data_IF_714860274592
#
_entry.id   IF_714860274592
#
_cell.length_a   1.000
_cell.length_b   1.000
_cell.length_c   1.000
_cell.angle_alpha   90.00
_cell.angle_beta   90.00
_cell.angle_gamma   90.00
#
_symmetry.space_group_name_H-M   'P 1'
#
loop_
_entity.id
_entity.type
_entity.pdbx_description
1 polymer ?
#
# COMPACT_ATOMS: atom_id res chain seq x y z
N UNK A 1 19.30 15.88 9.35
CA UNK A 1 18.90 16.44 7.68
C UNK A 1 17.65 16.31 6.95
N UNK A 2 16.70 17.20 6.59
CA UNK A 2 15.56 16.81 6.10
C UNK A 2 15.73 16.13 4.84
N UNK A 3 15.12 14.93 5.10
CA UNK A 3 14.81 13.99 4.16
C UNK A 3 13.49 14.28 2.81
N UNK A 4 13.55 15.37 2.30
CA UNK A 4 12.60 15.37 1.72
C UNK A 4 12.30 14.26 0.55
N UNK A 5 11.47 13.03 0.64
CA UNK A 5 11.35 12.21 -0.01
C UNK A 5 10.67 12.70 -1.44
N UNK A 6 11.72 12.86 -2.47
CA UNK A 6 11.36 13.07 -4.09
C UNK A 6 10.08 12.48 -3.91
N UNK A 7 8.87 12.22 -4.15
CA UNK A 7 8.02 10.45 -4.35
C UNK A 7 7.94 11.07 -6.49
N UNK A 8 8.38 10.11 -6.83
CA UNK A 8 8.60 9.70 -8.30
C UNK A 8 7.18 10.05 -8.78
N UNK A 9 7.64 10.33 -10.38
CA UNK A 9 5.65 10.27 -11.04
C UNK A 9 4.78 9.07 -11.47
N UNK A 10 5.49 8.43 -11.61
CA UNK A 10 4.72 6.56 -11.59
C UNK A 10 4.24 6.66 -10.50
N UNK A 11 4.62 7.35 -8.92
CA UNK A 11 4.48 6.83 -7.56
C UNK A 11 3.25 7.55 -7.17
N UNK A 12 3.23 9.20 -7.93
CA UNK A 12 2.15 10.05 -7.70
C UNK A 12 0.96 10.15 -8.42
N UNK A 13 1.36 9.27 -9.53
CA UNK A 13 0.27 8.94 -10.58
C UNK A 13 -0.57 7.76 -10.04
N UNK A 14 0.33 6.97 -9.81
CA UNK A 14 -0.48 5.61 -8.80
C UNK A 14 -1.08 6.16 -8.10
N UNK A 15 -1.00 6.54 -6.71
CA UNK A 15 -1.38 6.89 -5.60
C UNK A 15 -2.95 8.06 -5.82
N UNK A 16 -2.32 8.92 -6.88
CA UNK A 16 -3.87 10.06 -7.34
C UNK A 16 -4.45 9.28 -7.76
N UNK A 17 -4.46 7.95 -8.58
CA UNK A 17 -5.30 7.04 -9.36
C UNK A 17 -6.03 6.40 -8.42
N UNK A 18 -5.66 5.60 -7.25
CA UNK A 18 -6.08 5.09 -6.37
C UNK A 18 -7.12 6.02 -4.99
N UNK A 19 -6.64 7.04 -5.03
CA UNK A 19 -7.60 8.21 -4.33
C UNK A 19 -8.90 8.59 -4.96
N UNK A 20 -8.56 8.82 -6.20
CA UNK A 20 -9.59 8.95 -6.97
C UNK A 20 -10.68 7.80 -7.21
N UNK A 21 -9.90 6.92 -7.17
CA UNK A 21 -10.98 5.56 -7.09
C UNK A 21 -11.74 5.16 -5.48
N UNK A 22 -11.60 5.15 -4.39
CA UNK A 22 -11.93 5.06 -3.37
C UNK A 22 -12.88 6.36 -2.80
N UNK A 23 -12.89 7.67 -3.44
CA UNK A 23 -13.48 8.78 -2.78
C UNK A 23 -14.55 9.21 -3.79
N UNK A 24 -14.55 8.43 -5.10
CA UNK A 24 -15.41 8.77 -5.96
C UNK A 24 -17.27 8.98 -5.52
N UNK A 25 -17.43 8.51 -4.44
CA UNK A 25 -18.74 8.72 -4.22
C UNK A 25 -18.90 9.52 -2.77
N UNK A 26 -17.69 9.83 -2.39
CA UNK A 26 -17.88 10.71 -0.84
C UNK A 26 -18.48 12.19 -1.33
N UNK A 27 -19.46 12.28 -0.43
CA UNK A 27 -20.13 13.70 -0.87
C UNK A 27 -20.11 14.95 -0.09
N UNK A 28 -18.74 15.37 0.21
CA UNK A 28 -17.56 15.92 1.10
C UNK A 28 -16.59 16.74 -0.09
N UNK A 29 -16.29 15.45 -0.37
CA UNK A 29 -15.05 15.66 -1.57
C UNK A 29 -15.29 15.68 -3.12
N UNK A 30 -16.29 15.39 -3.10
CA UNK A 30 -16.80 15.60 -4.82
C UNK A 30 -16.61 16.06 -5.70
N UNK A 31 -16.16 17.46 -5.37
CA UNK A 31 -16.09 18.76 -5.76
C UNK A 31 -14.25 19.01 -5.99
N UNK A 32 -13.53 18.12 -5.52
CA UNK A 32 -12.14 18.16 -5.14
C UNK A 32 -11.85 17.01 -6.43
N UNK A 33 -12.80 16.49 -6.67
CA UNK A 33 -12.43 14.51 -7.28
C UNK A 33 -13.13 14.66 -8.71
N UNK A 34 -12.22 14.55 -10.15
CA UNK A 34 -10.98 13.73 -9.92
C UNK A 34 -9.83 14.40 -9.74
N UNK A 35 -9.22 14.19 -8.98
CA UNK A 35 -7.78 14.69 -8.91
C UNK A 35 -6.89 14.47 -10.05
N UNK A 36 -6.42 15.47 -10.51
CA UNK A 36 -5.03 15.41 -11.88
C UNK A 36 -3.99 14.38 -11.39
N UNK A 37 -3.62 13.56 -12.06
CA UNK A 37 -2.45 12.84 -12.08
C UNK A 37 -1.28 13.43 -12.07
N UNK A 38 -1.26 15.11 -12.56
CA UNK A 38 0.29 15.51 -13.04
C UNK A 38 0.45 16.25 -11.86
N UNK A 39 -0.27 16.88 -11.55
CA UNK A 39 -0.42 17.29 -10.47
C UNK A 39 -0.18 17.45 -8.50
N UNK A 40 0.66 17.89 -8.16
CA UNK A 40 1.35 17.34 -6.51
C UNK A 40 -0.16 17.98 -5.77
N UNK A 41 -1.03 18.74 -6.03
CA UNK A 41 -2.43 19.10 -5.35
C UNK A 41 -2.56 17.78 -3.59
N UNK A 42 -2.23 17.01 -4.09
CA UNK A 42 -2.96 16.04 -2.96
C UNK A 42 -2.29 16.04 -1.87
N UNK A 43 -0.87 16.85 -1.43
CA UNK A 43 -0.12 16.65 -0.62
C UNK A 43 -0.50 18.29 0.14
N UNK A 44 -0.94 18.91 -0.49
CA UNK A 44 -0.75 20.74 -0.48
C UNK A 44 -2.29 21.53 -0.03
N UNK A 45 -3.28 20.48 -0.13
CA UNK A 45 -4.34 21.33 0.57
C UNK A 45 -5.06 19.92 0.96
N UNK A 46 -5.57 20.71 2.35
CA UNK A 46 -6.56 20.67 3.23
C UNK A 46 -7.15 19.23 4.27
N UNK A 47 -5.95 18.38 4.17
CA UNK A 47 -6.08 17.51 5.22
C UNK A 47 -7.37 16.70 4.94
N UNK A 48 -8.61 17.16 4.17
CA UNK A 48 -10.21 16.56 4.37
C UNK A 48 -9.95 14.97 3.27
N UNK A 49 -8.98 15.07 2.30
CA UNK A 49 -9.14 13.81 1.18
C UNK A 49 -8.55 12.91 2.44
N UNK A 50 -7.28 13.33 2.69
CA UNK A 50 -6.70 12.46 3.77
C UNK A 50 -7.71 11.58 4.73
N UNK A 51 -8.03 12.21 5.57
CA UNK A 51 -8.59 12.19 6.54
C UNK A 51 -10.15 11.17 6.28
N UNK A 52 -10.75 11.56 4.87
CA UNK A 52 -12.07 10.51 4.34
C UNK A 52 -11.21 9.23 3.66
N UNK A 53 -10.20 9.29 3.37
CA UNK A 53 -9.28 8.00 2.72
C UNK A 53 -9.06 7.47 4.18
N UNK A 54 -9.20 7.31 5.21
CA UNK A 54 -8.29 7.32 6.61
C UNK A 54 -9.53 6.43 6.99
N UNK A 55 -10.49 6.91 6.55
CA UNK A 55 -12.03 6.16 7.30
C UNK A 55 -12.75 5.74 6.53
N UNK A 56 -12.70 5.68 5.08
CA UNK A 56 -12.79 5.10 4.07
C UNK A 56 -11.77 3.40 4.50
N UNK A 57 -10.85 3.35 5.11
CA UNK A 57 -9.45 2.23 5.54
C UNK A 57 -9.87 1.52 6.63
N UNK A 58 -9.99 2.44 7.72
CA UNK A 58 -10.35 1.98 8.94
C UNK A 58 -11.91 3.09 9.75
N UNK A 59 -12.86 2.16 8.98
CA UNK A 59 -14.22 2.97 9.63
C UNK A 59 -14.37 3.69 10.93
N UNK A 60 -14.86 4.69 11.48
CA UNK A 60 -14.85 5.58 12.14
C UNK A 60 -13.99 5.61 13.31
N UNK A 61 -12.67 5.83 12.37
CA UNK A 61 -11.33 6.06 13.43
C UNK A 61 -11.27 7.89 13.86
N UNK A 62 -11.37 8.17 12.69
CA UNK A 62 -11.64 9.73 12.69
C UNK A 62 -13.05 10.35 13.00
N UNK A 63 -13.72 11.01 13.85
CA UNK A 63 -14.49 11.67 13.68
C UNK A 63 -15.09 13.04 12.56
N UNK A 64 -15.59 12.59 11.84
CA UNK A 64 -15.86 12.98 10.34
C UNK A 64 -16.38 14.69 11.06
N UNK A 65 -17.67 14.67 12.15
CA UNK A 65 -18.16 16.01 12.86
C UNK A 65 -16.76 16.61 13.24
N UNK A 66 -15.58 16.06 13.33
CA UNK A 66 -14.36 17.15 13.93
C UNK A 66 -13.75 17.48 12.50
N UNK A 67 -13.47 17.24 11.44
CA UNK A 67 -13.13 17.57 10.42
C UNK A 67 -14.09 18.82 9.59
N UNK A 68 -13.41 19.83 9.21
CA UNK A 68 -13.50 21.09 8.45
C UNK A 68 -13.37 21.11 6.77
N UNK A 69 -14.65 20.90 6.90
CA UNK A 69 -15.33 20.51 5.56
C UNK A 69 -15.82 21.90 4.86
N UNK A 70 -15.00 22.04 3.29
CA UNK A 70 -15.19 23.63 2.77
C UNK A 70 -16.68 23.62 2.56
N UNK A 71 -17.40 25.18 2.85
CA UNK A 71 -18.34 25.51 3.15
C UNK A 71 -18.51 25.42 1.15
N UNK A 72 -19.87 25.38 0.87
CA UNK A 72 -20.09 25.95 -1.07
C UNK A 72 -19.86 27.04 -1.46
N UNK A 73 -18.83 26.98 -2.25
CA UNK A 73 -17.82 28.06 -2.88
C UNK A 73 -16.44 28.68 -1.85
N UNK A 74 -16.08 28.30 -0.98
CA UNK A 74 -15.18 28.30 0.04
C UNK A 74 -14.01 27.52 -0.05
N UNK A 75 -12.71 27.66 -0.39
CA UNK A 75 -11.95 27.21 0.37
C UNK A 75 -11.48 27.36 1.82
N UNK A 76 -11.52 26.08 2.38
CA UNK A 76 -10.57 26.00 3.51
C UNK A 76 -9.74 26.60 4.25
N UNK A 77 -9.74 27.68 5.65
CA UNK A 77 -8.49 28.63 5.84
C UNK A 77 -7.38 27.67 5.99
N UNK A 78 -5.72 28.17 6.18
CA UNK A 78 -4.72 27.18 6.44
C UNK A 78 -4.83 26.59 7.81
N UNK A 79 -5.46 27.79 8.71
CA UNK A 79 -5.52 27.06 10.09
C UNK A 79 -6.36 26.12 10.16
N UNK A 80 -7.95 25.89 9.45
CA UNK A 80 -8.54 24.75 9.87
C UNK A 80 -7.99 23.97 8.57
N UNK A 81 -7.58 23.97 7.59
CA UNK A 81 -6.40 22.55 6.98
C UNK A 81 -5.22 21.79 7.87
N UNK A 82 -4.36 22.73 8.82
CA UNK A 82 -3.86 21.98 9.83
C UNK A 82 -4.70 21.42 10.77
N UNK A 83 -5.96 21.94 11.13
CA UNK A 83 -6.44 21.31 12.16
C UNK A 83 -6.76 19.73 11.72
N UNK A 84 -7.36 19.69 10.64
CA UNK A 84 -7.49 18.24 9.72
C UNK A 84 -6.39 17.55 9.49
N UNK A 85 -5.10 17.82 9.10
CA UNK A 85 -3.62 17.41 9.33
C UNK A 85 -3.38 16.93 10.71
N UNK A 86 -3.46 17.61 11.60
CA UNK A 86 -3.41 16.94 13.06
C UNK A 86 -4.10 16.12 13.51
N UNK A 87 -5.36 16.18 12.98
CA UNK A 87 -6.33 15.06 12.90
C UNK A 87 -6.15 13.91 12.59
N UNK A 88 -5.43 14.03 11.65
CA UNK A 88 -5.17 12.63 10.53
C UNK A 88 -3.84 12.33 11.48
N UNK A 89 -3.34 13.01 11.81
CA UNK A 89 -1.89 12.62 12.08
C UNK A 89 -1.76 12.14 13.76
N UNK A 90 -2.85 12.37 14.80
CA UNK A 90 -2.90 11.98 15.97
C UNK A 90 -4.30 10.62 15.51
N UNK A 91 -4.86 10.61 14.53
CA UNK A 91 -5.75 9.52 14.68
C UNK A 91 -4.94 8.20 14.20
N UNK A 92 -4.08 8.57 12.79
CA UNK A 92 -2.68 7.60 12.61
C UNK A 92 -1.98 7.22 13.67
N UNK A 93 -1.09 7.89 14.55
CA UNK A 93 -0.86 8.08 15.92
C UNK A 93 -1.58 6.94 16.46
N UNK A 94 -2.88 7.14 16.95
CA UNK A 94 -3.85 6.17 18.24
C UNK A 94 -3.87 4.72 17.69
N UNK A 95 -3.96 4.41 16.44
CA UNK A 95 -4.24 3.29 16.04
C UNK A 95 -2.86 2.52 15.92
N UNK A 96 -1.72 3.53 16.23
CA UNK A 96 -0.36 2.57 16.11
C UNK A 96 0.56 3.21 15.05
N UNK A 97 0.01 4.14 13.79
CA UNK A 97 0.76 4.55 12.91
C UNK A 97 2.04 5.78 13.50
N UNK A 98 3.10 5.18 13.85
CA UNK A 98 3.94 6.38 13.54
C UNK A 98 4.23 7.23 12.60
N UNK A 99 3.82 8.56 12.68
CA UNK A 99 4.06 9.61 12.05
C UNK A 99 5.75 9.91 11.60
N UNK A 100 6.59 9.27 12.07
CA UNK A 100 7.98 9.43 11.60
C UNK A 100 8.32 8.21 10.82
N UNK A 101 8.41 7.91 9.75
CA UNK A 101 7.89 6.60 9.19
C UNK A 101 9.55 6.26 8.58
N UNK A 102 10.07 5.34 9.28
CA UNK A 102 11.08 4.33 9.31
C UNK A 102 10.14 3.38 8.58
N UNK A 103 10.70 2.28 8.04
CA UNK A 103 9.98 0.81 7.45
C UNK A 103 9.10 0.22 8.84
N UNK A 104 9.73 0.78 10.00
CA UNK A 104 9.24 -0.33 11.18
C UNK A 104 7.81 -0.17 11.79
N UNK A 105 7.17 0.58 10.96
CA UNK A 105 5.63 0.68 11.76
C UNK A 105 4.46 0.18 11.08
N UNK A 106 4.92 -1.33 9.83
CA UNK A 106 3.54 -1.97 9.65
C UNK A 106 3.96 -3.28 11.15
N UNK A 107 3.81 -2.48 12.26
CA UNK A 107 3.06 -3.59 12.96
C UNK A 107 1.90 -4.63 12.75
N UNK A 108 2.26 -5.47 12.30
CA UNK A 108 1.04 -6.42 12.16
C UNK A 108 0.68 -7.03 13.63
N UNK A 109 0.00 -6.39 14.03
CA UNK A 109 -1.19 -6.82 15.06
C UNK A 109 -1.61 -8.59 14.94
N UNK A 110 -1.02 -9.53 16.04
CA UNK A 110 -0.79 -10.79 16.50
C UNK A 110 -2.03 -11.65 16.23
N UNK A 111 -3.06 -10.67 17.06
CA UNK A 111 -4.10 -10.61 17.19
C UNK A 111 -5.01 -10.82 16.13
N UNK A 112 -4.98 -10.00 14.52
CA UNK A 112 -5.32 -10.17 13.17
C UNK A 112 -4.76 -11.03 12.69
N UNK A 113 -3.68 -11.51 13.02
CA UNK A 113 -3.24 -12.74 12.13
C UNK A 113 -2.41 -13.72 12.79
N UNK A 114 -2.81 -15.01 13.40
CA UNK A 114 -2.36 -16.09 13.67
C UNK A 114 -1.83 -17.22 12.74
N UNK A 115 -2.35 -16.36 11.75
CA UNK A 115 -1.38 -17.03 10.27
C UNK A 115 0.43 -17.12 10.37
N UNK A 116 0.51 -16.20 10.90
CA UNK A 116 1.77 -15.79 10.93
C UNK A 116 3.22 -16.42 11.69
N UNK A 117 2.24 -17.39 12.79
CA UNK A 117 3.25 -18.40 13.10
C UNK A 117 3.81 -19.49 12.65
N UNK A 118 2.83 -19.43 11.07
CA UNK A 118 3.81 -20.59 10.09
C UNK A 118 4.84 -19.76 8.83
N UNK A 119 5.23 -18.57 9.52
CA UNK A 119 5.89 -17.78 8.64
C UNK A 119 7.26 -18.09 9.99
N UNK A 120 7.68 -18.26 11.15
CA UNK A 120 8.56 -18.56 11.67
C UNK A 120 9.44 -19.12 11.67
N UNK A 121 11.00 -18.95 11.87
CA UNK A 121 12.12 -20.13 11.57
C UNK A 121 12.07 -20.72 12.96
N UNK A 122 13.08 -22.19 12.27
CA UNK A 122 12.04 -23.52 13.61
C UNK A 122 13.37 -22.53 14.94
N UNK A 123 14.16 -21.56 15.35
CA UNK A 123 14.64 -21.10 16.36
C UNK A 123 14.31 -19.62 16.74
N UNK A 124 13.52 -18.82 16.17
CA UNK A 124 13.01 -17.46 16.22
C UNK A 124 11.84 -17.68 16.80
N UNK A 125 11.61 -16.95 17.98
CA UNK A 125 10.72 -16.74 18.44
C UNK A 125 9.61 -15.44 17.88
N UNK A 126 7.91 -15.72 18.22
CA UNK A 126 7.27 -14.29 17.54
C UNK A 126 7.60 -13.26 18.04
N UNK A 127 8.31 -13.00 19.17
CA UNK A 127 8.64 -11.11 18.98
C UNK A 127 9.68 -10.84 18.31
N UNK A 128 10.65 -12.04 18.61
CA UNK A 128 11.51 -11.31 17.32
C UNK A 128 11.37 -11.43 16.33
N UNK A 129 10.06 -12.01 15.40
CA UNK A 129 9.95 -11.52 14.24
C UNK A 129 8.84 -10.84 13.89
N UNK A 130 8.27 -10.18 14.96
CA UNK A 130 7.79 -9.05 15.05
C UNK A 130 8.93 -7.98 14.91
N UNK A 131 10.02 -8.15 15.40
CA UNK A 131 10.74 -6.98 15.39
C UNK A 131 11.12 -6.38 14.16
N UNK A 132 10.77 -7.46 13.32
CA UNK A 132 11.39 -7.19 12.11
C UNK A 132 10.84 -6.45 11.13
N UNK A 133 11.76 -5.89 10.31
CA UNK A 133 10.86 -4.72 9.40
C UNK A 133 10.37 -5.28 8.55
N UNK A 134 8.97 -4.57 8.20
CA UNK A 134 8.12 -5.05 7.40
C UNK A 134 8.19 -5.83 6.04
N UNK A 135 9.11 -5.00 5.29
CA UNK A 135 9.96 -5.44 4.26
C UNK A 135 10.10 -7.28 3.90
N UNK A 136 10.79 -7.17 5.40
CA UNK A 136 11.66 -8.65 5.79
C UNK A 136 10.55 -9.81 5.91
N UNK A 137 9.73 -9.32 6.96
CA UNK A 137 8.28 -9.83 7.38
C UNK A 137 7.33 -10.79 5.49
N UNK A 138 7.32 -9.24 4.76
CA UNK A 138 6.76 -9.56 3.42
C UNK A 138 7.87 -10.45 2.47
N UNK A 139 8.89 -10.64 3.06
CA UNK A 139 9.97 -11.48 2.30
C UNK A 139 9.50 -12.87 2.35
N UNK A 140 9.76 -12.62 4.14
CA UNK A 140 9.57 -14.21 4.49
C UNK A 140 8.18 -15.03 4.05
N UNK A 141 7.08 -14.19 4.16
CA UNK A 141 5.59 -14.57 3.61
C UNK A 141 5.99 -14.81 1.90
N UNK A 142 5.78 -14.50 0.78
CA UNK A 142 6.68 -14.50 -0.17
C UNK A 142 7.32 -15.88 -0.29
N UNK A 143 8.36 -15.89 0.12
CA UNK A 143 8.91 -17.06 -0.40
C UNK A 143 8.57 -18.28 0.38
N UNK A 144 7.84 -18.11 1.55
CA UNK A 144 6.98 -19.42 2.49
C UNK A 144 6.02 -20.13 1.11
N UNK A 145 5.22 -19.21 0.35
CA UNK A 145 4.31 -19.12 -1.00
C UNK A 145 4.96 -20.07 -1.74
N UNK A 146 6.86 -19.24 -2.05
CA UNK A 146 7.81 -19.73 -3.49
C UNK A 146 7.88 -21.34 -3.23
N UNK A 147 8.04 -21.47 -1.63
CA UNK A 147 8.69 -22.90 -1.67
C UNK A 147 7.67 -23.91 -1.34
N UNK A 148 6.25 -23.23 -1.07
CA UNK A 148 5.18 -24.17 -1.19
C UNK A 148 4.70 -24.56 -2.67
N UNK A 149 4.96 -24.01 -3.65
CA UNK A 149 4.50 -23.76 -4.86
C UNK A 149 5.58 -24.63 -5.80
N UNK A 150 7.15 -25.08 -4.97
CA UNK A 150 8.02 -25.53 -5.60
C UNK A 150 8.90 -24.98 -6.48
N UNK A 151 8.93 -23.60 -6.16
CA UNK A 151 9.74 -22.86 -7.36
C UNK A 151 10.45 -23.12 -6.22
N UNK A 152 12.18 -22.80 -7.77
CA UNK A 152 13.62 -23.10 -7.39
C UNK A 152 13.83 -21.36 -6.61
N UNK A 153 13.41 -20.58 -7.69
CA UNK A 153 14.03 -19.21 -7.29
C UNK A 153 13.41 -18.50 -5.62
N UNK A 154 14.31 -17.88 -4.97
CA UNK A 154 13.85 -17.46 -3.86
C UNK A 154 13.87 -15.68 -4.11
N UNK A 155 13.05 -14.87 -3.43
CA UNK A 155 13.07 -13.61 -3.26
C UNK A 155 13.84 -13.11 -2.08
N UNK A 156 14.62 -11.94 -2.45
CA UNK A 156 15.59 -11.28 -1.30
C UNK A 156 15.42 -9.55 -1.52
N UNK A 157 14.61 -9.27 -2.25
CA UNK A 157 14.27 -7.71 -2.43
C UNK A 157 13.16 -7.65 -3.43
N UNK A 158 12.59 -6.45 -3.29
CA UNK A 158 11.41 -6.23 -4.18
C UNK A 158 12.11 -5.12 -5.27
N UNK A 159 12.95 -5.40 -5.85
CA UNK A 159 13.12 -4.63 -7.26
C UNK A 159 13.72 -5.99 -8.02
N UNK A 160 15.10 -6.05 -8.27
CA UNK A 160 15.81 -6.96 -8.94
C UNK A 160 15.27 -8.40 -9.17
N UNK A 161 14.79 -8.67 -7.84
CA UNK A 161 14.12 -10.20 -7.59
C UNK A 161 12.90 -10.36 -8.09
N UNK A 162 11.85 -9.66 -8.36
CA UNK A 162 10.23 -9.79 -8.79
C UNK A 162 10.28 -8.91 -10.34
N UNK A 163 11.40 -7.78 -10.89
CA UNK A 163 11.07 -7.39 -11.85
C UNK A 163 10.84 -7.92 -13.39
N UNK A 164 11.42 -9.28 -13.35
CA UNK A 164 10.73 -10.22 -14.40
C UNK A 164 8.99 -10.60 -14.50
N UNK A 165 8.62 -10.82 -13.46
CA UNK A 165 7.21 -11.42 -13.30
C UNK A 165 7.10 -12.61 -13.07
N UNK A 166 8.24 -13.06 -12.94
CA UNK A 166 7.63 -14.64 -12.44
C UNK A 166 7.77 -15.17 -11.28
N UNK A 167 8.47 -14.49 -10.51
CA UNK A 167 7.91 -15.07 -9.06
C UNK A 167 6.21 -14.56 -8.60
N UNK A 168 5.97 -13.56 -9.07
CA UNK A 168 4.89 -12.90 -9.02
C UNK A 168 3.53 -13.57 -9.51
N UNK A 169 4.02 -14.19 -10.31
CA UNK A 169 3.36 -15.56 -11.70
C UNK A 169 3.09 -16.14 -10.87
N UNK A 170 4.12 -17.16 -10.30
CA UNK A 170 3.72 -18.20 -8.91
C UNK A 170 3.18 -17.88 -7.52
N UNK A 171 3.71 -16.97 -7.11
CA UNK A 171 3.14 -16.13 -5.84
C UNK A 171 1.58 -16.18 -6.11
N UNK A 172 0.88 -15.26 -7.13
CA UNK A 172 -0.20 -15.31 -7.46
C UNK A 172 -1.30 -16.85 -7.64
N UNK A 173 -0.74 -17.46 -8.84
CA UNK A 173 -1.19 -18.87 -8.97
C UNK A 173 -1.29 -19.17 -7.41
N UNK A 174 -0.35 -19.89 -6.72
CA UNK A 174 -0.73 -20.20 -4.88
C UNK A 174 -1.60 -19.72 -4.57
N UNK A 175 -1.83 -18.32 -4.71
CA UNK A 175 -2.77 -17.69 -3.78
C UNK A 175 -4.51 -17.68 -4.15
N UNK A 176 -4.41 -17.93 -5.47
CA UNK A 176 -6.14 -17.94 -6.14
C UNK A 176 -5.38 -18.47 -7.75
N UNK A 177 -5.47 -20.16 -7.43
CA UNK A 177 -5.09 -20.90 -8.66
C UNK A 177 -5.91 -20.64 -9.87
N UNK A 178 -7.28 -20.75 -9.10
CA UNK A 178 -8.67 -20.55 -10.23
C UNK A 178 -8.47 -19.38 -11.13
N UNK A 179 -8.04 -18.56 -10.45
CA UNK A 179 -8.02 -16.92 -11.14
C UNK A 179 -6.45 -16.63 -11.99
N UNK A 180 -5.43 -17.46 -11.53
CA UNK A 180 -4.02 -16.81 -12.05
C UNK A 180 -3.36 -18.03 -12.50
N UNK A 181 -3.08 -18.32 -13.64
CA UNK A 181 -2.65 -19.38 -14.56
C UNK A 181 -1.04 -18.91 -13.93
N UNK A 182 -0.29 -19.57 -14.79
CA UNK A 182 1.16 -19.49 -14.76
C UNK A 182 1.65 -19.48 -16.46
N UNK A 183 0.59 -19.02 -17.24
CA UNK A 183 1.05 -19.36 -18.75
C UNK A 183 1.90 -18.06 -18.79
N UNK A 184 1.56 -16.56 -17.97
CA UNK A 184 2.65 -15.47 -18.27
C UNK A 184 4.26 -15.99 -18.33
N UNK A 185 4.36 -16.88 -18.21
CA UNK A 185 6.10 -17.64 -17.74
C UNK A 185 6.70 -17.89 -19.21
N UNK A 186 5.60 -18.19 -20.36
CA UNK A 186 5.91 -18.27 -21.33
C UNK A 186 6.16 -16.78 -22.35
N UNK A 187 5.45 -16.18 -21.98
CA UNK A 187 5.54 -14.82 -22.60
C UNK A 187 7.47 -13.93 -22.46
N UNK A 188 7.99 -14.37 -23.63
CA UNK A 188 9.54 -13.81 -23.38
C UNK A 188 9.81 -12.10 -23.01
N UNK A 189 8.16 -11.41 -24.01
CA UNK A 189 8.87 -9.60 -23.39
C UNK A 189 8.32 -9.46 -21.86
N UNK A 190 9.29 -8.76 -21.15
CA UNK A 190 8.58 -8.67 -19.77
C UNK A 190 7.98 -8.06 -19.72
N UNK A 191 7.69 -6.74 -19.98
CA UNK A 191 6.36 -6.07 -20.15
C UNK A 191 4.83 -6.62 -20.89
N UNK A 192 5.30 -7.44 -21.90
CA UNK A 192 3.69 -7.83 -22.12
C UNK A 192 3.32 -9.33 -21.04
N UNK A 193 4.46 -9.53 -20.18
CA UNK A 193 4.17 -10.76 -19.45
C UNK A 193 3.67 -10.33 -17.84
N UNK A 194 4.24 -8.94 -17.72
CA UNK A 194 3.80 -7.85 -16.75
C UNK A 194 1.96 -7.61 -16.90
N UNK A 195 1.96 -7.07 -18.16
CA UNK A 195 0.83 -6.85 -18.79
C UNK A 195 -0.82 -7.87 -17.95
N UNK A 196 -0.25 -9.51 -18.72
CA UNK A 196 -0.84 -10.36 -18.47
C UNK A 196 -0.61 -10.58 -17.23
N UNK A 197 0.17 -10.34 -16.03
CA UNK A 197 -0.52 -10.88 -15.01
C UNK A 197 -1.20 -9.31 -14.22
N UNK A 198 -0.88 -8.57 -14.49
CA UNK A 198 -1.18 -7.11 -13.65
C UNK A 198 -2.14 -6.41 -13.98
N UNK A 199 -2.79 -7.04 -15.17
CA UNK A 199 -3.76 -6.02 -16.15
C UNK A 199 -5.46 -6.30 -15.03
N UNK A 200 -5.28 -6.80 -14.07
CA UNK A 200 -6.49 -6.78 -13.01
C UNK A 200 -5.97 -6.45 -11.37
N UNK A 201 -5.16 -5.49 -10.79
CA UNK A 201 -4.49 -5.08 -9.92
C UNK A 201 -4.17 -3.56 -9.68
N UNK A 202 -4.37 -2.71 -8.61
CA UNK A 202 -4.01 -1.78 -8.24
C UNK A 202 -2.63 -1.68 -8.02
N UNK A 203 -2.12 -0.21 -7.84
CA UNK A 203 -0.78 0.18 -7.66
C UNK A 203 0.68 -0.10 -8.18
N UNK A 204 0.75 -1.17 -8.74
CA UNK A 204 2.03 -1.76 -10.11
C UNK A 204 1.53 -1.73 -11.20
N UNK A 205 2.32 -0.56 -11.93
CA UNK A 205 2.43 -0.58 -14.02
C UNK A 205 2.99 -1.85 -14.05
N UNK A 206 2.86 -2.54 -15.16
CA UNK A 206 3.98 -3.21 -15.98
C UNK A 206 5.02 -2.50 -15.77
N UNK A 207 5.58 -1.18 -16.50
CA UNK A 207 6.65 -0.34 -16.42
C UNK A 207 7.33 -0.15 -15.10
N UNK A 208 6.68 0.18 -13.95
CA UNK A 208 7.44 0.24 -12.71
C UNK A 208 7.92 -1.17 -12.38
N UNK A 209 7.39 -2.37 -12.41
CA UNK A 209 7.57 -3.41 -12.27
C UNK A 209 9.06 -3.86 -12.83
N UNK A 210 8.76 -3.85 -14.40
CA UNK A 210 10.17 -4.11 -14.97
C UNK A 210 11.52 -2.50 -14.71
N UNK A 211 10.92 -1.73 -14.22
CA UNK A 211 11.77 -0.31 -14.18
C UNK A 211 12.55 -1.02 -13.34
N UNK A 212 11.82 -1.99 -11.98
CA UNK A 212 12.61 -2.21 -10.50
C UNK A 212 12.16 -1.67 -9.27
N UNK A 213 11.07 -0.66 -9.15
CA UNK A 213 11.00 0.45 -8.54
C UNK A 213 10.45 -0.42 -7.28
N UNK A 214 11.43 -0.13 -6.00
CA UNK A 214 10.90 -1.10 -4.56
C UNK A 214 10.11 -0.80 -3.82
N UNK A 215 9.49 0.89 -4.06
CA UNK A 215 8.49 1.42 -3.21
C UNK A 215 7.26 1.02 -3.87
N UNK A 216 7.08 0.95 -4.84
CA UNK A 216 5.69 0.40 -5.89
C UNK A 216 5.58 -1.22 -5.62
N UNK A 217 6.83 -2.07 -5.81
CA UNK A 217 6.67 -3.42 -5.58
C UNK A 217 6.63 -3.76 -4.48
N UNK A 218 7.19 -3.04 -3.40
CA UNK A 218 6.70 -3.50 -2.23
C UNK A 218 5.07 -2.95 -1.69
N UNK A 219 4.69 -1.84 -1.98
CA UNK A 219 3.40 -1.45 -1.75
C UNK A 219 2.32 -2.92 -2.56
N UNK A 220 2.38 -3.10 -3.51
CA UNK A 220 2.04 -4.16 -4.28
C UNK A 220 1.76 -5.75 -3.56
N UNK A 221 3.12 -6.06 -3.20
CA UNK A 221 3.27 -7.33 -2.12
C UNK A 221 2.39 -6.98 -0.75
N UNK A 222 2.63 -5.56 -0.62
CA UNK A 222 1.82 -5.57 1.12
C UNK A 222 0.29 -6.00 0.79
N UNK A 223 -0.44 -5.05 -0.44
CA UNK A 223 -1.75 -5.30 -1.05
C UNK A 223 -2.05 -6.79 -1.36
N UNK A 224 -1.06 -7.50 -1.89
CA UNK A 224 -1.55 -8.65 -2.00
C UNK A 224 -1.73 -9.37 -0.60
N UNK A 225 -0.48 -9.47 0.37
CA UNK A 225 -0.49 -10.21 2.19
C UNK A 225 -1.64 -9.78 2.43
N UNK A 226 -2.23 -8.26 2.33
CA UNK A 226 -3.30 -7.82 3.23
C UNK A 226 -4.83 -8.49 2.22
N UNK A 227 -4.90 -8.62 1.19
CA UNK A 227 -5.73 -9.10 0.14
C UNK A 227 -6.27 -10.63 0.72
N UNK A 228 -4.92 -11.04 0.75
CA UNK A 228 -4.92 -12.61 1.30
C UNK A 228 -5.40 -13.02 2.52
N UNK A 229 -5.06 -12.62 3.91
CA UNK A 229 -4.85 -12.61 4.89
C UNK A 229 -6.02 -12.20 5.63
N UNK A 230 -6.48 -10.77 4.87
CA UNK A 230 -8.12 -9.85 5.70
C UNK A 230 -8.91 -10.10 4.53
N UNK A 231 -10.03 -10.33 5.26
CA UNK A 231 -11.22 -10.26 4.37
C UNK A 231 -11.80 -8.58 4.18
N UNK A 232 -10.88 -7.69 4.90
CA UNK A 232 -11.00 -6.36 4.26
C UNK A 232 -9.58 -5.93 4.26
N UNK A 233 -9.03 -5.81 3.15
CA UNK A 233 -7.99 -5.26 2.23
C UNK A 233 -7.97 -3.45 2.31
N UNK A 234 -8.60 -2.99 2.75
CA UNK A 234 -8.83 -1.58 2.81
C UNK A 234 -7.84 -1.07 3.52
N UNK A 235 -8.08 -1.07 4.78
CA UNK A 235 -7.43 -0.62 6.16
C UNK A 235 -5.60 -0.06 5.49
N UNK A 236 -4.88 -1.44 5.26
CA UNK A 236 -3.33 -1.27 5.20
C UNK A 236 -3.03 -0.40 3.91
N UNK A 237 -3.82 -0.50 3.14
CA UNK A 237 -3.17 -0.02 1.87
C UNK A 237 -2.49 1.64 2.05
N UNK A 238 -4.22 1.84 2.66
CA UNK A 238 -4.07 3.57 3.24
C UNK A 238 -3.15 3.89 3.75
N UNK A 239 -3.03 3.05 5.30
CA UNK A 239 -1.88 3.11 6.18
C UNK A 239 -0.21 3.12 5.60
N UNK A 240 -0.11 2.21 4.25
CA UNK A 240 1.32 2.59 3.28
C UNK A 240 1.26 3.79 2.47
N UNK A 241 -0.21 4.17 1.67
CA UNK A 241 -0.15 5.01 0.95
C UNK A 241 -0.02 6.45 2.13
N UNK A 242 -0.69 6.71 3.45
CA UNK A 242 -0.19 7.86 4.60
C UNK A 242 1.38 7.83 4.63
N UNK A 243 2.30 6.13 4.95
CA UNK A 243 3.38 6.13 4.92
C UNK A 243 4.56 6.59 3.84
N UNK A 244 3.69 6.25 2.88
CA UNK A 244 4.57 7.22 1.63
C UNK A 244 4.52 8.44 1.02
N UNK A 245 3.30 9.17 1.96
CA UNK A 245 3.01 10.27 1.49
C UNK A 245 3.31 11.46 3.18
N UNK A 246 3.65 10.82 4.21
CA UNK A 246 3.86 11.29 4.97
C UNK A 246 6.06 11.57 6.07
N UNK A 247 6.24 10.44 4.76
CA UNK A 247 7.87 10.50 4.58
C UNK A 247 8.41 11.48 3.82
#
# INVERSE_FOLDING_TARGET
QNVSHTINEDERTEFTRHINQELINDPDVKDKIPIDTDIMQIFDEDGLILAKLFNDSVPDTIDERVLNVPVKGKKVNKCKMTENNNSVIFSAKGIGCNVNIGSADLIVDIKLHPELYRLLEDDETLEQFLKLPPDQILLRWFNYHLKAAKWDRRVKNFSKDVSDGANYTILLNQLKPELCSRDPLNEPDLLERAEKKLGCRKYLTPKALVAENPKLNLAFVAHIFNTTWIADAKISISLLLFSTIFS
#
